data_IF_145431964486
#
_entry.id   IF_145431964486
#
_cell.length_a   1.000
_cell.length_b   1.000
_cell.length_c   1.000
_cell.angle_alpha   90.00
_cell.angle_beta   90.00
_cell.angle_gamma   90.00
#
_symmetry.space_group_name_H-M   'P 1'
#
loop_
_entity.id
_entity.type
_entity.pdbx_description
1 polymer ?
#
# COMPACT_ATOMS: atom_id res chain seq x y z
N UNK A 1 21.61 -13.83 1.08
CA UNK A 1 21.54 -13.09 2.55
C UNK A 1 20.33 -12.43 1.89
N UNK A 2 18.91 -12.38 2.70
CA UNK A 2 17.70 -11.75 2.69
C UNK A 2 17.75 -10.49 2.70
N UNK A 3 17.68 -9.52 1.56
CA UNK A 3 18.02 -7.72 1.52
C UNK A 3 16.52 -7.46 2.27
N UNK A 4 16.92 -6.34 3.53
CA UNK A 4 16.14 -5.52 4.18
C UNK A 4 15.40 -4.98 3.10
N UNK A 5 13.90 -5.42 3.14
CA UNK A 5 13.00 -4.17 2.22
C UNK A 5 12.32 -2.94 2.82
N UNK A 6 12.30 -3.18 3.86
CA UNK A 6 11.55 -2.10 4.71
C UNK A 6 12.36 -2.48 6.13
N UNK A 7 13.43 -1.25 6.42
CA UNK A 7 13.73 -0.87 7.95
C UNK A 7 13.03 0.52 7.98
N UNK A 8 13.12 0.53 9.73
CA UNK A 8 11.73 1.41 10.05
C UNK A 8 13.09 1.63 11.69
N UNK A 9 13.32 3.25 11.83
CA UNK A 9 14.01 3.70 12.88
C UNK A 9 13.13 4.95 13.58
N UNK A 10 13.67 4.46 14.88
CA UNK A 10 12.44 5.30 16.09
C UNK A 10 11.10 6.02 15.49
N UNK A 11 9.99 5.30 15.36
CA UNK A 11 9.39 5.51 14.34
C UNK A 11 8.24 6.38 15.48
N UNK A 12 7.53 7.27 15.50
CA UNK A 12 6.17 7.75 15.90
C UNK A 12 4.98 7.45 14.77
N UNK A 13 4.49 6.91 15.93
CA UNK A 13 2.84 7.05 14.89
C UNK A 13 1.89 7.72 15.35
N UNK A 14 1.05 7.98 14.78
CA UNK A 14 -0.44 8.76 15.80
C UNK A 14 -1.25 9.97 15.07
N UNK A 15 -1.75 10.26 15.17
CA UNK A 15 -2.87 11.32 14.39
C UNK A 15 -1.99 13.13 14.45
N UNK A 16 -1.93 13.74 13.62
CA UNK A 16 -1.57 15.17 13.31
C UNK A 16 -2.89 15.73 14.07
N UNK A 17 -3.14 17.21 15.04
CA UNK A 17 -4.01 17.47 15.31
C UNK A 17 -4.12 18.56 15.23
N UNK A 18 -5.16 19.66 15.32
CA UNK A 18 -4.89 20.96 15.27
C UNK A 18 -4.46 22.00 16.16
N UNK A 19 -3.71 21.54 16.85
CA UNK A 19 -3.45 21.58 18.32
C UNK A 19 -3.02 20.83 19.52
N UNK A 20 -3.46 19.48 19.59
CA UNK A 20 -3.34 18.30 20.28
C UNK A 20 -2.79 16.94 19.17
N UNK A 21 -1.23 16.62 19.40
CA UNK A 21 -0.83 15.78 18.15
C UNK A 21 -1.36 14.45 19.40
N UNK A 22 -2.15 13.20 18.71
CA UNK A 22 -2.14 12.25 19.53
C UNK A 22 -1.33 11.05 19.34
N UNK A 23 -0.34 10.91 19.91
CA UNK A 23 1.05 9.84 19.77
C UNK A 23 0.26 8.25 20.49
N UNK A 24 0.10 7.52 19.19
CA UNK A 24 -0.12 5.91 19.28
C UNK A 24 0.80 5.03 19.46
N UNK A 25 1.91 5.08 19.33
CA UNK A 25 2.70 4.39 19.68
C UNK A 25 4.28 5.20 19.52
N UNK A 26 5.50 5.11 19.72
CA UNK A 26 6.83 5.90 19.56
C UNK A 26 7.70 4.70 19.93
N UNK A 27 8.99 5.46 19.02
CA UNK A 27 10.06 4.40 19.64
C UNK A 27 10.44 3.17 18.35
N UNK A 28 9.36 2.77 17.59
CA UNK A 28 9.53 1.66 16.89
C UNK A 28 10.27 1.32 16.20
N UNK A 29 10.92 0.40 15.90
CA UNK A 29 12.61 -0.06 15.54
C UNK A 29 11.91 -1.37 15.15
N UNK A 30 12.16 -1.61 13.86
CA UNK A 30 11.65 -2.94 12.88
C UNK A 30 12.42 -3.21 11.77
N UNK A 31 12.88 -4.35 11.11
CA UNK A 31 13.10 -5.03 9.75
C UNK A 31 12.45 -5.69 9.34
N UNK A 32 11.96 -5.74 8.03
CA UNK A 32 11.27 -6.70 6.88
C UNK A 32 12.26 -6.85 5.84
N UNK A 33 12.44 -8.54 5.67
CA UNK A 33 13.62 -8.79 4.47
C UNK A 33 12.45 -9.25 3.60
N UNK A 34 13.03 -9.33 2.03
CA UNK A 34 12.36 -9.55 1.18
C UNK A 34 11.90 -11.10 0.91
N UNK A 35 11.14 -11.77 0.59
CA UNK A 35 10.73 -13.19 0.63
C UNK A 35 10.17 -13.76 1.87
N UNK A 36 9.87 -12.63 2.70
CA UNK A 36 9.47 -13.51 4.13
C UNK A 36 8.09 -12.27 4.33
N UNK A 37 7.28 -13.61 5.22
CA UNK A 37 6.06 -13.02 5.55
C UNK A 37 6.11 -12.94 6.95
N UNK A 38 6.03 -11.27 7.58
CA UNK A 38 5.77 -10.72 8.86
C UNK A 38 4.97 -10.44 9.01
N UNK A 39 4.22 -11.18 10.23
CA UNK A 39 2.93 -10.70 10.92
C UNK A 39 3.14 -9.82 12.37
N UNK A 40 2.21 -8.70 12.19
CA UNK A 40 1.91 -7.80 13.05
C UNK A 40 0.75 -8.02 13.93
N UNK A 41 1.34 -8.55 15.37
CA UNK A 41 0.34 -9.27 16.41
C UNK A 41 0.21 -8.08 17.39
N UNK A 42 -0.99 -8.11 18.33
CA UNK A 42 -0.89 -7.33 19.74
C UNK A 42 -2.51 -7.28 19.58
N UNK A 43 -2.96 -6.94 20.47
CA UNK A 43 -4.09 -6.35 21.39
C UNK A 43 -4.92 -5.27 20.06
N UNK A 44 -6.33 -5.19 20.33
CA UNK A 44 -7.07 -3.86 19.91
C UNK A 44 -7.09 -2.45 20.40
N UNK A 45 -7.10 -2.23 19.29
CA UNK A 45 -6.51 -0.29 19.80
C UNK A 45 -4.90 -0.20 20.08
N UNK A 46 -3.96 -1.16 20.22
CA UNK A 46 -2.55 -0.95 20.06
C UNK A 46 -2.32 -0.16 19.03
N UNK A 47 -2.60 -0.19 17.78
CA UNK A 47 -2.00 0.71 16.98
C UNK A 47 -1.65 -0.01 15.45
N UNK A 48 -2.00 -1.38 15.58
CA UNK A 48 -1.64 -1.63 14.58
C UNK A 48 -2.07 -1.50 12.83
N UNK A 49 -3.21 -1.00 12.96
CA UNK A 49 -3.78 0.03 11.63
C UNK A 49 -3.33 1.30 11.57
N UNK A 50 -2.71 1.98 12.65
CA UNK A 50 -2.08 2.99 12.35
C UNK A 50 -0.69 2.83 11.72
N UNK A 51 0.01 1.52 12.17
CA UNK A 51 1.40 1.71 11.64
C UNK A 51 1.44 0.77 10.53
N UNK A 52 0.31 0.36 9.89
CA UNK A 52 0.23 0.05 8.80
C UNK A 52 -0.37 0.92 7.50
N UNK A 53 -1.12 1.74 8.00
CA UNK A 53 -1.16 3.21 7.63
C UNK A 53 -0.53 3.95 7.70
N UNK A 54 0.29 4.50 8.03
CA UNK A 54 1.91 5.01 7.99
C UNK A 54 2.75 4.56 7.32
N UNK A 55 2.96 2.85 7.31
CA UNK A 55 4.33 2.15 6.30
C UNK A 55 3.53 1.99 5.00
N UNK A 56 2.14 2.56 4.53
CA UNK A 56 1.68 2.56 3.37
C UNK A 56 1.71 3.97 2.86
N UNK A 57 2.06 5.25 3.02
CA UNK A 57 1.88 6.61 3.12
C UNK A 57 0.66 7.11 3.75
N UNK A 58 -0.59 6.39 3.74
CA UNK A 58 -2.24 6.60 3.69
C UNK A 58 -2.20 7.47 5.25
N UNK A 59 -1.19 7.52 6.00
CA UNK A 59 -1.03 8.75 7.18
C UNK A 59 0.39 9.04 7.21
N UNK A 60 0.64 10.31 7.58
CA UNK A 60 2.23 10.95 7.95
C UNK A 60 2.65 10.07 9.05
N UNK A 61 3.69 9.93 9.15
CA UNK A 61 4.39 9.89 10.66
C UNK A 61 5.01 10.99 10.90
N UNK A 62 4.69 10.85 12.70
CA UNK A 62 4.94 12.10 13.56
C UNK A 62 6.25 12.35 14.04
N UNK A 63 7.24 11.32 13.99
CA UNK A 63 8.79 11.41 13.75
C UNK A 63 9.30 9.98 13.38
N UNK A 64 10.72 10.18 13.39
CA UNK A 64 11.33 9.03 12.99
C UNK A 64 11.55 8.41 11.62
N UNK A 65 12.00 7.51 11.09
CA UNK A 65 12.08 7.40 9.54
C UNK A 65 11.40 5.72 9.32
N UNK A 66 11.56 5.82 7.87
CA UNK A 66 11.10 4.59 7.08
C UNK A 66 11.78 4.87 5.64
N UNK A 67 12.50 3.62 6.06
CA UNK A 67 13.29 3.29 4.33
C UNK A 67 12.89 1.81 3.93
N UNK A 68 12.29 2.44 2.48
CA UNK A 68 12.03 1.42 1.29
C UNK A 68 13.13 0.78 0.50
N UNK A 69 13.51 -0.03 0.52
CA UNK A 69 14.88 -0.49 -0.66
C UNK A 69 16.17 0.72 -0.39
N UNK A 70 15.36 0.86 1.05
CA UNK A 70 17.06 1.85 1.27
C UNK A 70 16.79 3.16 0.96
N UNK A 71 15.46 3.84 0.80
CA UNK A 71 15.37 4.89 0.19
C UNK A 71 14.67 5.45 1.57
N UNK A 72 14.27 6.58 2.03
CA UNK A 72 13.56 7.03 2.75
C UNK A 72 11.81 7.10 2.36
N UNK A 73 10.59 7.01 3.16
CA UNK A 73 9.58 7.28 1.92
C UNK A 73 8.96 8.67 2.09
N UNK A 74 9.77 9.48 2.39
CA UNK A 74 9.15 11.11 2.05
C UNK A 74 9.78 11.24 1.09
N UNK A 75 11.05 10.92 0.58
CA UNK A 75 11.60 10.95 -0.65
C UNK A 75 10.96 10.44 -2.20
N UNK A 76 10.18 9.46 -1.65
CA UNK A 76 9.15 8.70 -2.96
C UNK A 76 7.98 9.98 -3.46
N UNK A 77 8.00 10.30 -4.73
CA UNK A 77 6.94 10.31 -5.24
C UNK A 77 5.35 9.54 -5.20
N UNK A 78 4.27 9.94 -5.05
CA UNK A 78 3.09 8.95 -4.73
C UNK A 78 3.82 7.82 -5.74
N UNK A 79 3.60 8.09 -7.39
CA UNK A 79 4.14 7.27 -8.65
C UNK A 79 4.73 6.60 -8.04
N UNK A 80 5.88 6.71 -7.90
CA UNK A 80 7.28 5.96 -7.23
C UNK A 80 6.83 5.23 -6.57
N UNK A 81 6.04 5.17 -4.78
CA UNK A 81 5.28 4.85 -3.90
C UNK A 81 4.58 3.17 -4.70
N UNK A 82 3.60 3.99 -5.17
CA UNK A 82 2.65 2.82 -5.89
C UNK A 82 3.18 1.37 -6.39
N UNK A 83 4.93 2.03 -7.23
CA UNK A 83 5.00 1.15 -8.02
C UNK A 83 6.07 -0.22 -6.84
N UNK A 84 6.13 0.18 -5.71
CA UNK A 84 6.85 -0.46 -4.57
C UNK A 84 6.21 -0.88 -3.52
N UNK A 85 4.77 -0.19 -3.14
CA UNK A 85 3.97 -1.00 -2.06
C UNK A 85 3.05 -1.27 -3.10
N UNK A 86 2.21 -2.32 -2.48
CA UNK A 86 0.73 -2.55 -2.48
C UNK A 86 -0.09 -2.74 -1.57
N UNK A 87 -1.02 -2.07 -1.02
CA UNK A 87 -1.86 -2.51 -0.48
C UNK A 87 -3.46 -3.43 0.01
N UNK A 88 -3.92 -4.13 0.65
CA UNK A 88 -4.62 -4.93 0.27
C UNK A 88 -5.82 -4.22 1.65
N UNK A 89 -7.09 -3.55 1.53
CA UNK A 89 -7.54 -2.93 2.26
C UNK A 89 -8.67 -3.71 3.11
N UNK A 90 -8.88 -3.71 4.05
CA UNK A 90 -9.99 -4.41 5.05
C UNK A 90 -11.47 -3.87 4.46
N UNK A 91 -11.69 -2.16 4.48
CA UNK A 91 -12.97 -1.30 3.77
C UNK A 91 -13.35 -1.97 2.30
N UNK A 92 -14.45 -2.33 2.04
CA UNK A 92 -15.13 -2.48 1.07
C UNK A 92 -15.05 -1.35 -0.10
N UNK A 93 -14.42 -1.47 -1.41
CA UNK A 93 -14.61 -0.07 -2.03
C UNK A 93 -15.73 0.15 -2.73
N UNK A 94 -17.07 0.96 -2.00
CA UNK A 94 -17.82 1.62 -2.63
C UNK A 94 -17.65 1.89 -4.16
N UNK A 95 -17.42 1.45 -5.25
CA UNK A 95 -17.02 1.52 -6.70
C UNK A 95 -18.33 1.04 -7.59
N UNK A 96 -18.69 2.02 -8.15
CA UNK A 96 -20.18 1.91 -8.89
C UNK A 96 -19.96 2.21 -10.44
N UNK A 97 -20.64 1.85 -11.03
CA UNK A 97 -20.52 1.33 -12.55
C UNK A 97 -19.21 1.28 -13.53
N UNK A 98 -18.55 0.00 -12.91
CA UNK A 98 -17.52 -0.12 -13.35
C UNK A 98 -17.18 -1.54 -13.90
N UNK A 99 -16.62 -2.25 -14.53
CA UNK A 99 -16.96 -3.76 -14.72
C UNK A 99 -15.98 -4.25 -13.86
N UNK A 100 -15.51 -5.65 -13.50
CA UNK A 100 -14.39 -5.81 -12.72
C UNK A 100 -13.33 -5.74 -13.26
N UNK A 101 -12.98 -5.91 -14.85
CA UNK A 101 -11.21 -5.78 -15.69
C UNK A 101 -11.71 -4.57 -15.48
N UNK A 102 -12.01 -3.34 -15.71
CA UNK A 102 -11.83 -2.06 -15.37
C UNK A 102 -11.17 -1.69 -13.96
N UNK A 103 -11.81 -1.98 -12.92
CA UNK A 103 -11.12 -1.66 -11.78
C UNK A 103 -10.15 -2.16 -11.56
N UNK A 104 -9.92 -3.60 -11.74
CA UNK A 104 -8.24 -4.22 -11.79
C UNK A 104 -7.51 -3.42 -12.74
N UNK A 105 -8.14 -3.04 -13.80
CA UNK A 105 -7.23 -1.56 -14.70
C UNK A 105 -6.48 -0.73 -14.37
N UNK A 106 -7.20 0.07 -13.17
CA UNK A 106 -6.75 1.30 -11.91
C UNK A 106 -5.77 0.78 -11.27
N UNK A 107 -5.58 -0.62 -11.42
CA UNK A 107 -4.20 -0.93 -10.96
C UNK A 107 -3.18 -0.64 -11.84
N UNK A 108 -2.90 -0.45 -12.74
CA UNK A 108 -2.02 0.19 -13.87
C UNK A 108 -1.77 1.59 -13.82
N UNK A 109 -2.78 2.24 -13.17
CA UNK A 109 -2.83 3.48 -13.15
C UNK A 109 -0.88 4.28 -12.96
N UNK A 110 -0.19 3.98 -11.95
CA UNK A 110 1.27 4.49 -11.87
C UNK A 110 2.05 4.12 -13.09
N UNK A 111 1.35 3.35 -13.92
CA UNK A 111 2.32 2.20 -15.40
C UNK A 111 1.97 3.28 -16.53
N UNK A 112 0.75 3.91 -16.40
CA UNK A 112 0.04 4.94 -17.76
C UNK A 112 0.72 6.00 -17.60
N UNK A 113 -0.03 6.71 -18.99
CA UNK A 113 0.24 8.13 -19.14
C UNK A 113 -0.54 8.66 -18.48
N UNK A 114 -0.92 10.10 -18.93
CA UNK A 114 -1.87 11.40 -18.41
C UNK A 114 -3.44 10.80 -18.62
N UNK A 115 -3.38 10.04 -19.76
CA UNK A 115 -4.99 9.73 -20.13
C UNK A 115 -4.92 8.66 -19.80
N UNK A 116 -4.22 7.77 -18.87
CA UNK A 116 -4.95 6.64 -17.87
C UNK A 116 -4.96 5.50 -18.96
N UNK A 117 -4.98 5.71 -20.36
CA UNK A 117 -5.04 4.62 -21.51
C UNK A 117 -4.11 3.11 -20.89
N UNK A 118 -4.71 2.03 -21.39
CA UNK A 118 -3.78 1.02 -20.68
C UNK A 118 -3.30 0.50 -22.53
N UNK A 119 -2.05 0.31 -22.15
CA UNK A 119 -1.27 -0.55 -23.15
C UNK A 119 -1.68 -1.79 -23.04
N UNK A 120 -1.19 -2.80 -24.52
CA UNK A 120 -0.89 -3.91 -24.48
C UNK A 120 -0.70 -4.60 -23.44
N UNK A 121 0.19 -4.47 -23.22
CA UNK A 121 0.84 -4.95 -22.08
C UNK A 121 0.47 -4.93 -20.68
N UNK A 122 -0.15 -3.82 -20.62
CA UNK A 122 -0.85 -3.47 -18.99
C UNK A 122 -2.57 -4.54 -19.48
N UNK A 123 -3.18 -4.96 -20.23
CA UNK A 123 -3.71 -5.43 -20.72
C UNK A 123 -3.57 -6.62 -20.57
N UNK A 124 -2.85 -7.24 -20.88
CA UNK A 124 -2.14 -9.18 -20.76
C UNK A 124 -1.95 -8.81 -18.85
N UNK A 125 -1.23 -7.78 -18.07
CA UNK A 125 -0.97 -7.97 -16.88
C UNK A 125 -2.35 -7.93 -16.13
N UNK A 126 -3.34 -7.45 -16.70
CA UNK A 126 -5.04 -7.05 -15.96
C UNK A 126 -5.60 -8.37 -16.11
N UNK A 127 -5.85 -9.02 -17.14
CA UNK A 127 -6.04 -10.73 -17.40
C UNK A 127 -5.34 -11.42 -16.37
N UNK A 128 -3.85 -11.79 -16.31
CA UNK A 128 -3.33 -12.63 -15.53
C UNK A 128 -3.58 -11.96 -14.65
N UNK A 129 -4.13 -11.19 -14.13
CA UNK A 129 -4.17 -10.93 -12.71
C UNK A 129 -5.79 -11.13 -12.53
N UNK A 130 -6.81 -11.18 -13.20
CA UNK A 130 -7.88 -11.97 -13.01
C UNK A 130 -7.94 -13.58 -13.15
N UNK A 131 -7.09 -14.18 -13.81
CA UNK A 131 -6.96 -15.23 -13.82
C UNK A 131 -6.23 -16.05 -12.36
N UNK A 132 -5.28 -15.82 -12.38
CA UNK A 132 -4.58 -15.67 -10.47
C UNK A 132 -5.22 -15.61 -9.67
N UNK A 133 -6.36 -14.76 -9.25
CA UNK A 133 -7.55 -14.39 -8.51
C UNK A 133 -8.75 -15.66 -8.96
N UNK A 134 -8.58 -16.54 -10.13
CA UNK A 134 -9.69 -17.37 -10.31
C UNK A 134 -11.27 -16.73 -10.87
N UNK A 135 -11.38 -15.80 -11.56
CA UNK A 135 -12.36 -14.71 -11.17
C UNK A 135 -12.45 -14.32 -12.88
N UNK A 136 -12.19 -15.56 -14.11
CA UNK A 136 -12.07 -15.14 -15.04
C UNK A 136 -13.62 -15.11 -15.84
N UNK A 137 -14.89 -15.66 -15.55
CA UNK A 137 -16.00 -15.84 -15.58
C UNK A 137 -16.75 -14.44 -14.64
N UNK A 138 -16.26 -13.33 -14.43
CA UNK A 138 -16.78 -12.45 -13.71
C UNK A 138 -15.97 -10.89 -14.38
N UNK A 139 -14.89 -11.36 -15.06
CA UNK A 139 -14.21 -9.76 -15.72
C UNK A 139 -15.03 -8.86 -16.30
N UNK A 140 -15.97 -9.52 -16.99
CA UNK A 140 -17.59 -8.08 -17.46
C UNK A 140 -18.30 -8.13 -16.59
N UNK A 141 -18.46 -8.21 -15.70
CA UNK A 141 -19.50 -8.30 -14.48
C UNK A 141 -19.37 -6.82 -13.92
N UNK A 142 -20.70 -5.84 -13.88
CA UNK A 142 -20.00 -4.92 -12.97
C UNK A 142 -20.25 -5.19 -11.80
N UNK A 143 -19.95 -4.25 -10.92
CA UNK A 143 -18.97 -4.15 -9.53
C UNK A 143 -20.42 -3.67 -8.39
#
# INVERSE_FOLDING_TARGET
MNKETIHIENLSIGYPGKGDVKVVADGICAGINSGELTCLLGANGVGKSTLLRTLSAFQPKLGGNIFIEGKEIGDYTDKQLSRVISVVLTEKCDIRNMSVVELIGLGRSPYTGFWGTLSKEDKIVVDKSIALVGIPHLAHRMV
#
